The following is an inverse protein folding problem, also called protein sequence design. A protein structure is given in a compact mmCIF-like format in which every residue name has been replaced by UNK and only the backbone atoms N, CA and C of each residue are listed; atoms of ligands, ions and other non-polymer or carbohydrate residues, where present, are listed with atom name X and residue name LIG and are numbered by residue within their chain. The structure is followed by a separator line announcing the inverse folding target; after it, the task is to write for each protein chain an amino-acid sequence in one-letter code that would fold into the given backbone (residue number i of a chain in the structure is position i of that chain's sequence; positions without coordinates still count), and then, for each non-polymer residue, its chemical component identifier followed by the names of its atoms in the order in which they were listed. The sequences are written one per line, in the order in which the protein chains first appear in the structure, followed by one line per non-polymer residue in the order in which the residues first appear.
data_IF_288347891935
#
_entry.id   IF_288347891935
#
_cell.length_a   1.000
_cell.length_b   1.000
_cell.length_c   1.000
_cell.angle_alpha   90.00
_cell.angle_beta   90.00
_cell.angle_gamma   90.00
#
_symmetry.space_group_name_H-M   'P 1'
#
loop_
_entity.id
_entity.type
_entity.pdbx_description
1 polymer ?
#
# COMPACT_ATOMS: atom_id res chain seq x y z
N UNK A 1 -43.71 8.31 -24.13
CA UNK A 1 -42.50 7.55 -24.74
C UNK A 1 -41.26 8.74 -24.42
N UNK A 2 -41.15 9.77 -24.43
CA UNK A 2 -39.87 10.41 -23.98
C UNK A 2 -39.82 10.15 -22.36
N UNK A 3 -40.43 10.24 -21.48
CA UNK A 3 -40.07 9.79 -20.21
C UNK A 3 -39.73 8.57 -19.71
N UNK A 4 -39.79 7.87 -20.34
CA UNK A 4 -39.33 6.55 -20.40
C UNK A 4 -37.51 5.85 -20.49
N UNK A 5 -37.02 6.74 -21.63
CA UNK A 5 -35.98 6.70 -21.84
C UNK A 5 -35.22 7.63 -20.83
N UNK A 6 -35.30 8.86 -19.96
CA UNK A 6 -34.99 9.70 -19.27
C UNK A 6 -34.69 8.67 -17.87
N UNK A 7 -35.73 8.06 -17.20
CA UNK A 7 -35.63 6.97 -16.11
C UNK A 7 -35.02 6.12 -16.63
N UNK A 8 -34.86 5.55 -17.08
CA UNK A 8 -33.82 4.37 -17.83
C UNK A 8 -32.10 4.89 -17.80
N UNK A 9 -31.60 5.81 -18.58
CA UNK A 9 -30.74 6.07 -18.13
C UNK A 9 -30.03 6.76 -16.81
N UNK A 10 -30.96 6.97 -16.07
CA UNK A 10 -30.26 7.25 -14.52
C UNK A 10 -30.30 6.12 -13.82
N UNK A 11 -31.09 5.06 -14.01
CA UNK A 11 -30.86 3.64 -13.19
C UNK A 11 -29.71 3.15 -13.37
N UNK A 12 -28.92 3.03 -14.91
CA UNK A 12 -27.94 3.19 -14.82
C UNK A 12 -26.46 3.29 -14.45
N UNK A 13 -26.78 4.55 -14.20
CA UNK A 13 -25.45 5.54 -14.06
C UNK A 13 -25.19 5.13 -12.54
N UNK A 14 -26.53 4.95 -11.44
CA UNK A 14 -26.07 4.66 -10.07
C UNK A 14 -25.75 3.38 -9.71
N UNK A 15 -26.07 2.40 -11.29
CA UNK A 15 -25.89 0.93 -10.71
C UNK A 15 -24.03 1.05 -10.51
N UNK A 16 -23.48 1.53 -11.84
CA UNK A 16 -22.10 1.28 -12.17
C UNK A 16 -21.47 1.67 -11.31
N UNK A 17 -21.76 2.88 -10.98
CA UNK A 17 -21.46 3.69 -9.40
C UNK A 17 -21.03 3.08 -8.07
N UNK A 18 -22.33 2.22 -7.93
CA UNK A 18 -22.11 0.95 -6.77
C UNK A 18 -21.12 0.17 -7.26
N UNK A 19 -21.10 -0.39 -8.23
CA UNK A 19 -20.10 -1.38 -8.81
C UNK A 19 -18.92 -1.12 -8.76
N UNK A 20 -18.34 -0.08 -9.30
CA UNK A 20 -17.00 0.52 -8.92
C UNK A 20 -16.03 0.87 -7.02
N UNK A 21 -16.80 1.13 -6.86
CA UNK A 21 -16.69 1.43 -5.50
C UNK A 21 -16.69 -0.42 -4.49
N UNK A 22 -17.08 -0.99 -4.56
CA UNK A 22 -16.97 -2.36 -4.46
C UNK A 22 -15.69 -3.44 -4.22
N UNK A 23 -14.70 -2.47 -4.99
CA UNK A 23 -12.96 -3.00 -5.46
C UNK A 23 -12.28 -2.39 -5.12
N UNK A 24 -12.59 -1.54 -4.13
CA UNK A 24 -11.31 -0.30 -3.41
C UNK A 24 -10.74 -0.96 -2.53
N UNK A 25 -9.12 -1.58 -2.41
CA UNK A 25 -8.24 -1.68 -1.73
C UNK A 25 -7.75 -0.49 -0.94
N UNK A 26 -7.52 -0.61 0.25
CA UNK A 26 -6.84 0.21 1.17
C UNK A 26 -5.12 0.27 0.75
N UNK A 27 -5.01 1.66 0.72
CA UNK A 27 -3.62 1.68 0.47
C UNK A 27 -2.92 2.26 1.83
N UNK A 28 -1.71 2.19 1.70
CA UNK A 28 -0.95 2.88 2.94
C UNK A 28 0.48 3.13 2.16
N UNK A 29 1.14 4.34 2.51
CA UNK A 29 2.36 4.85 2.08
C UNK A 29 3.41 4.89 3.04
N UNK A 30 4.47 4.57 2.28
CA UNK A 30 6.18 4.49 3.52
C UNK A 30 7.08 5.91 2.42
N UNK A 31 8.07 6.46 3.23
CA UNK A 31 8.65 7.31 2.11
C UNK A 31 10.28 7.28 2.80
N UNK A 32 10.65 7.04 1.65
CA UNK A 32 12.34 7.03 1.74
C UNK A 32 13.37 7.94 1.63
N UNK A 33 13.73 8.80 2.87
CA UNK A 33 14.56 9.97 2.61
C UNK A 33 15.96 9.77 3.75
N UNK A 34 16.62 9.96 3.54
CA UNK A 34 17.99 9.80 4.11
C UNK A 34 18.16 8.93 4.51
N UNK A 35 17.68 7.70 3.74
CA UNK A 35 18.30 6.11 3.75
C UNK A 35 17.32 5.60 5.53
N UNK A 36 16.27 6.76 5.48
CA UNK A 36 15.41 6.05 6.60
C UNK A 36 13.27 5.86 6.20
N UNK A 37 13.00 5.53 6.98
CA UNK A 37 11.58 5.40 6.36
C UNK A 37 10.68 6.09 7.37
N UNK A 38 9.93 7.03 6.83
CA UNK A 38 8.76 7.90 7.03
C UNK A 38 7.26 7.27 6.60
N UNK A 39 6.41 6.87 7.63
CA UNK A 39 6.61 7.12 8.63
C UNK A 39 7.34 5.61 9.50
N UNK A 40 7.99 5.70 10.45
CA UNK A 40 8.61 4.20 10.68
C UNK A 40 7.80 3.21 11.41
N UNK A 41 6.58 3.65 11.40
CA UNK A 41 5.74 2.41 12.24
C UNK A 41 4.09 2.88 11.31
N UNK A 42 3.60 1.32 10.62
CA UNK A 42 2.12 1.74 9.60
C UNK A 42 1.17 0.57 10.61
N UNK A 43 0.23 0.50 10.82
CA UNK A 43 -0.89 0.08 11.22
C UNK A 43 -1.79 -0.23 10.47
N UNK A 44 -2.34 -1.57 9.78
CA UNK A 44 -2.92 -1.97 8.75
C UNK A 44 -3.77 -3.02 9.22
N UNK A 45 -5.39 -2.99 8.72
CA UNK A 45 -6.27 -4.06 9.41
C UNK A 45 -5.81 -5.38 8.81
N UNK A 46 -6.09 -6.50 10.05
CA UNK A 46 -5.80 -7.86 10.50
C UNK A 46 -6.85 -8.28 9.02
N UNK A 47 -6.32 -9.66 8.50
CA UNK A 47 -7.27 -10.46 7.83
C UNK A 47 -7.32 -9.47 6.33
N UNK A 48 -7.19 -8.46 5.77
CA UNK A 48 -7.33 -7.79 5.03
C UNK A 48 -5.85 -7.42 3.47
N UNK A 49 -6.23 -7.76 2.70
CA UNK A 49 -5.19 -7.11 1.47
C UNK A 49 -4.95 -6.34 1.03
N UNK A 50 -3.76 -5.47 1.37
CA UNK A 50 -3.61 -4.29 1.07
C UNK A 50 -2.30 -3.55 0.18
N UNK A 51 -2.80 -2.80 0.03
CA UNK A 51 -1.57 -2.01 -0.77
C UNK A 51 0.05 -1.39 -0.20
N UNK A 52 0.88 -1.09 -0.39
CA UNK A 52 2.17 -0.71 0.39
C UNK A 52 2.46 0.18 -0.71
N UNK A 53 2.57 1.78 -0.67
CA UNK A 53 3.40 2.63 -1.60
C UNK A 53 4.73 2.61 -1.39
N UNK A 54 5.64 2.51 -1.36
CA UNK A 54 7.05 3.20 -0.55
C UNK A 54 7.63 3.89 -2.16
N UNK A 55 7.91 5.25 -1.00
CA UNK A 55 8.11 6.14 -2.31
C UNK A 55 9.56 6.07 -2.10
N UNK A 56 10.67 6.11 -2.85
CA UNK A 56 12.21 6.65 -2.68
C UNK A 56 12.43 7.82 -3.05
N UNK A 57 12.66 8.32 -2.00
CA UNK A 57 12.92 9.96 -2.53
C UNK A 57 14.40 10.39 -2.81
N UNK A 58 15.68 8.98 -2.22
CA UNK A 58 16.80 9.27 -2.42
C UNK A 58 16.86 9.05 -3.84
N UNK A 59 18.34 9.46 -3.79
CA UNK A 59 18.77 8.82 -5.56
C UNK A 59 19.39 8.13 -5.49
N UNK A 60 19.42 7.19 -4.73
CA UNK A 60 20.04 5.74 -4.82
C UNK A 60 19.20 4.36 -4.26
N UNK A 61 19.23 3.54 -4.82
CA UNK A 61 17.95 2.68 -5.00
C UNK A 61 17.90 1.76 -3.58
N UNK A 62 17.24 1.70 -2.66
CA UNK A 62 16.68 1.00 -1.72
C UNK A 62 15.75 -0.36 -1.98
N UNK A 63 16.40 -0.89 -0.78
CA UNK A 63 15.81 -2.58 -1.15
C UNK A 63 14.82 -2.79 0.39
N UNK A 64 13.82 -2.55 -0.26
CA UNK A 64 12.49 -2.91 1.06
C UNK A 64 12.41 -4.81 1.63
N UNK A 65 12.65 -5.01 3.08
CA UNK A 65 13.02 -6.55 2.85
C UNK A 65 11.94 -6.60 4.39
N UNK A 66 11.16 -7.80 4.24
CA UNK A 66 10.48 -8.09 5.83
C UNK A 66 10.83 -9.80 5.21
N UNK A 67 11.36 -10.33 6.63
CA UNK A 67 11.76 -11.68 6.37
C UNK A 67 10.16 -12.05 6.99
N UNK A 68 9.19 -11.70 8.00
CA UNK A 68 8.25 -12.24 8.50
C UNK A 68 7.20 -11.93 7.62
N UNK A 69 7.27 -11.22 6.28
CA UNK A 69 6.10 -10.71 5.51
C UNK A 69 6.55 -11.73 4.37
N UNK A 70 7.80 -12.22 4.15
CA UNK A 70 8.07 -12.71 3.07
C UNK A 70 8.18 -12.24 1.76
N UNK A 71 8.42 -10.72 1.74
CA UNK A 71 8.52 -9.85 0.71
C UNK A 71 9.98 -8.90 0.79
N UNK A 72 10.37 -8.60 -0.41
CA UNK A 72 11.68 -8.39 -0.68
C UNK A 72 11.33 -7.24 -1.80
N UNK A 73 11.84 -6.27 -2.16
CA UNK A 73 11.86 -4.95 -3.20
C UNK A 73 12.80 -4.27 -3.60
N UNK A 74 13.21 -4.36 -4.66
CA UNK A 74 14.17 -3.23 -4.84
C UNK A 74 13.45 -1.61 -5.53
N UNK A 75 13.40 -0.75 -4.54
CA UNK A 75 13.01 0.53 -5.29
C UNK A 75 14.30 1.54 -5.59
N UNK A 76 13.63 1.72 -7.09
CA UNK A 76 15.09 2.63 -7.38
C UNK A 76 15.23 4.30 -6.88
N UNK A 77 15.95 4.97 -6.84
CA UNK A 77 16.49 6.10 -6.55
C UNK A 77 15.08 7.24 -7.24
N UNK A 78 14.71 8.13 -6.79
CA UNK A 78 13.60 9.00 -6.84
C UNK A 78 12.40 8.41 -7.71
N UNK A 79 12.19 7.23 -7.67
CA UNK A 79 10.88 6.37 -8.01
C UNK A 79 10.12 5.65 -6.92
N UNK A 80 9.23 4.62 -6.74
CA UNK A 80 8.18 3.83 -6.39
C UNK A 80 7.98 3.21 -6.59
N UNK A 81 7.63 1.86 -5.18
CA UNK A 81 7.18 0.65 -5.86
C UNK A 81 6.14 0.06 -4.57
N UNK A 82 5.01 -0.87 -5.36
CA UNK A 82 4.15 -1.48 -4.59
C UNK A 82 4.58 -2.62 -3.83
N UNK A 83 4.00 -2.87 -2.89
CA UNK A 83 3.94 -4.23 -2.54
C UNK A 83 2.68 -4.36 -2.11
N UNK A 84 2.57 -5.79 -2.32
CA UNK A 84 1.02 -6.39 -2.06
C UNK A 84 1.37 -7.18 -0.27
N UNK A 85 0.72 -6.62 0.67
CA UNK A 85 0.58 -7.63 1.89
C UNK A 85 -0.87 -7.86 2.57
N UNK A 86 -0.88 -8.91 3.04
CA UNK A 86 -1.88 -9.96 3.60
C UNK A 86 -2.22 -10.64 2.58
N UNK A 87 -3.66 -11.07 3.51
CA UNK A 87 -3.97 -11.45 4.29
C UNK A 87 -3.12 -11.56 5.82
N UNK A 88 -2.98 -10.83 6.81
CA UNK A 88 -2.23 -11.50 7.81
C UNK A 88 -2.55 -11.02 9.47
N UNK A 89 -2.16 -12.43 10.19
CA UNK A 89 -2.91 -12.39 11.86
C UNK A 89 -2.70 -10.83 11.69
N UNK A 90 -2.84 -10.21 13.64
CA UNK A 90 -2.00 -9.41 14.40
C UNK A 90 -0.87 -9.95 14.55
N UNK A 91 -0.28 -8.51 14.94
CA UNK A 91 0.96 -8.85 15.67
C UNK A 91 2.05 -7.40 14.58
N UNK A 92 3.14 -8.11 14.67
CA UNK A 92 4.34 -7.22 14.65
C UNK A 92 5.00 -7.39 13.54
N UNK A 93 5.18 -6.95 12.20
CA UNK A 93 6.14 -7.52 11.33
C UNK A 93 7.06 -6.29 10.91
N UNK A 94 8.62 -6.57 11.14
CA UNK A 94 9.43 -5.49 11.26
C UNK A 94 9.64 -5.61 9.53
N UNK A 95 10.13 -4.65 9.15
CA UNK A 95 10.90 -3.87 8.45
C UNK A 95 12.28 -3.50 7.94
N UNK A 96 13.23 -3.86 7.13
CA UNK A 96 14.64 -2.98 7.14
C UNK A 96 14.73 -2.33 5.53
N UNK A 97 15.35 -1.31 5.29
CA UNK A 97 16.22 -1.12 3.97
C UNK A 97 17.80 -1.65 3.77
N UNK A 98 17.27 -2.84 3.18
CA UNK A 98 18.63 -3.90 3.50
C UNK A 98 19.65 -2.94 2.55
N UNK A 99 19.83 -2.07 2.03
CA UNK A 99 20.94 -1.26 1.86
C UNK A 99 21.86 -0.53 2.55
N UNK A 100 20.60 0.25 3.47
CA UNK A 100 21.22 1.08 4.87
C UNK A 100 20.48 0.69 6.46
N UNK A 101 20.69 -1.09 6.50
CA UNK A 101 20.40 -1.14 7.53
C UNK A 101 20.28 -0.64 9.25
N UNK A 102 21.05 0.28 9.27
CA UNK A 102 21.49 0.67 10.70
C UNK A 102 20.67 2.12 10.30
N UNK A 103 20.24 2.56 9.59
CA UNK A 103 19.30 4.04 9.71
C UNK A 103 17.44 3.17 9.28
N UNK A 104 17.29 2.50 8.09
CA UNK A 104 16.36 1.87 7.30
C UNK A 104 15.79 1.40 7.94
N UNK A 105 14.82 1.54 9.18
CA UNK A 105 14.26 0.18 9.61
C UNK A 105 12.78 0.94 10.40
N UNK A 106 11.97 -0.24 10.06
CA UNK A 106 10.21 0.53 10.56
C UNK A 106 9.59 -0.94 10.76
N UNK A 107 8.64 -0.81 11.18
CA UNK A 107 7.70 -2.37 11.56
C UNK A 107 5.82 -1.98 10.97
N UNK A 108 5.42 -3.04 10.31
CA UNK A 108 4.37 -2.83 10.28
C UNK A 108 3.13 -3.57 11.67
N UNK A 109 2.39 -2.54 12.46
CA UNK A 109 1.37 -3.46 13.00
C UNK A 109 -0.13 -3.60 12.51
N UNK A 110 -0.20 -4.90 12.60
CA UNK A 110 -1.32 -5.14 12.45
C UNK A 110 -2.26 -5.93 13.20
N UNK A 111 -3.41 -4.78 13.46
CA UNK A 111 -4.54 -5.44 14.22
C UNK A 111 -6.15 -4.80 13.93
#
# INVERSE_FOLDING_TARGET
MKHLVTAFGVSMAVFIGLANSAFAMDEFSLTIKNHKFTPETITIPANTKVKLIVKNLDPTPEEFESQKLHREKVIQGNSQGVIFIGPLDPGTYPFVGEFHESTAKGQIKVK
#
